data_IF_992880450114
#
_entry.id   IF_992880450114
#
_cell.length_a   1.000
_cell.length_b   1.000
_cell.length_c   1.000
_cell.angle_alpha   90.00
_cell.angle_beta   90.00
_cell.angle_gamma   90.00
#
_symmetry.space_group_name_H-M   'P 1'
#
loop_
_entity.id
_entity.type
_entity.pdbx_description
1 polymer ?
#
# COMPACT_ATOMS: atom_id res chain seq x y z
N UNK A 1 7.26 -16.63 -21.32
CA UNK A 1 7.41 -16.32 -22.65
C UNK A 1 6.18 -15.79 -22.70
N UNK A 2 6.65 -14.35 -23.24
CA UNK A 2 5.40 -13.41 -24.02
C UNK A 2 4.58 -13.74 -25.40
N UNK A 3 3.68 -13.77 -25.85
CA UNK A 3 2.81 -14.48 -26.91
C UNK A 3 3.09 -13.16 -27.86
N UNK A 4 3.56 -13.82 -29.24
CA UNK A 4 3.99 -12.43 -30.77
C UNK A 4 2.73 -11.65 -30.32
N UNK A 5 1.49 -11.64 -30.36
CA UNK A 5 0.15 -11.06 -30.50
C UNK A 5 0.47 -9.72 -28.77
N UNK A 6 1.09 -10.00 -27.56
CA UNK A 6 1.14 -9.19 -26.59
C UNK A 6 2.03 -8.55 -27.07
N UNK A 7 3.09 -8.71 -27.91
CA UNK A 7 4.46 -8.37 -28.38
C UNK A 7 3.95 -6.99 -29.25
N UNK A 8 3.10 -7.45 -30.61
CA UNK A 8 2.82 -6.75 -30.80
C UNK A 8 2.17 -5.33 -30.39
N UNK A 9 0.97 -5.75 -29.77
CA UNK A 9 0.07 -4.90 -28.80
C UNK A 9 1.29 -4.04 -27.63
N UNK A 10 2.13 -4.29 -27.41
CA UNK A 10 2.94 -3.29 -26.55
C UNK A 10 3.87 -2.10 -27.55
N UNK A 11 3.88 -2.54 -29.00
CA UNK A 11 4.88 -1.72 -29.44
C UNK A 11 4.01 -0.86 -29.76
N UNK A 12 2.54 -1.33 -30.48
CA UNK A 12 1.45 -0.14 -30.63
C UNK A 12 1.15 1.16 -29.55
N UNK A 13 1.00 0.39 -28.60
CA UNK A 13 0.80 1.26 -27.46
C UNK A 13 1.24 2.01 -26.43
N UNK A 14 3.38 1.80 -26.43
CA UNK A 14 3.92 2.31 -26.02
C UNK A 14 4.45 1.46 -24.52
N UNK A 15 3.22 0.60 -24.41
CA UNK A 15 3.38 -0.22 -23.00
C UNK A 15 2.77 -1.67 -23.15
N UNK A 16 3.09 -2.47 -21.82
CA UNK A 16 2.48 -3.26 -22.10
C UNK A 16 0.52 -3.60 -21.96
N UNK A 17 0.08 -4.45 -22.92
CA UNK A 17 -1.01 -4.35 -22.85
C UNK A 17 -2.23 -4.27 -21.53
N UNK A 18 -1.53 -5.65 -20.47
CA UNK A 18 -2.64 -5.92 -19.16
C UNK A 18 -2.22 -3.99 -18.97
N UNK A 19 -0.95 -3.28 -18.61
CA UNK A 19 -1.38 -1.78 -18.47
C UNK A 19 -2.30 -1.12 -18.67
N UNK A 20 -1.85 -0.98 -20.36
CA UNK A 20 -2.63 -0.24 -21.04
C UNK A 20 -4.40 -0.36 -20.67
N UNK A 21 -4.85 -1.75 -20.66
CA UNK A 21 -6.05 -1.88 -20.04
C UNK A 21 -6.84 -2.02 -18.56
N UNK A 22 -5.78 -2.10 -17.75
CA UNK A 22 -6.24 -1.42 -16.35
C UNK A 22 -6.21 0.01 -16.35
N UNK A 23 -5.90 0.75 -17.40
CA UNK A 23 -5.57 1.80 -17.07
C UNK A 23 -7.20 2.82 -17.59
N UNK A 24 -7.50 2.21 -18.90
CA UNK A 24 -8.62 2.02 -19.57
C UNK A 24 -9.87 1.71 -18.59
N UNK A 25 -9.79 0.93 -17.91
CA UNK A 25 -10.97 0.03 -16.91
C UNK A 25 -10.93 1.14 -15.86
N UNK A 26 -9.94 1.43 -15.12
CA UNK A 26 -9.56 2.81 -14.49
C UNK A 26 -10.56 3.97 -14.25
N UNK A 27 -10.43 4.46 -15.87
CA UNK A 27 -10.36 5.53 -16.62
C UNK A 27 -12.37 5.11 -16.70
N UNK A 28 -13.09 4.33 -17.31
CA UNK A 28 -14.17 4.14 -17.46
C UNK A 28 -15.02 4.03 -16.42
N UNK A 29 -14.71 3.19 -14.95
CA UNK A 29 -14.85 3.14 -13.95
C UNK A 29 -14.85 4.75 -13.03
N UNK A 30 -14.12 5.37 -13.10
CA UNK A 30 -14.41 6.46 -12.65
C UNK A 30 -15.08 7.67 -13.63
N UNK A 31 -15.05 7.86 -14.61
CA UNK A 31 -16.19 8.36 -15.95
C UNK A 31 -18.04 7.74 -14.82
N UNK A 32 -17.83 6.61 -14.87
CA UNK A 32 -19.27 6.42 -14.45
C UNK A 32 -19.30 7.04 -12.95
N UNK A 33 -18.44 6.85 -12.17
CA UNK A 33 -18.32 7.19 -10.58
C UNK A 33 -18.44 8.63 -10.73
N UNK A 34 -18.23 9.66 -11.98
CA UNK A 34 -18.02 10.88 -11.52
C UNK A 34 -19.58 11.32 -12.02
N UNK A 35 -20.10 10.77 -13.11
CA UNK A 35 -21.40 10.76 -14.10
C UNK A 35 -22.64 10.53 -13.05
N UNK A 36 -22.31 9.72 -11.63
CA UNK A 36 -23.33 9.09 -10.79
C UNK A 36 -23.55 10.19 -9.89
N UNK A 37 -22.23 10.97 -9.40
CA UNK A 37 -22.40 11.62 -8.52
C UNK A 37 -21.80 11.46 -7.11
N UNK A 38 -21.27 10.38 -7.10
CA UNK A 38 -21.09 9.68 -6.11
C UNK A 38 -19.42 10.49 -5.57
N UNK A 39 -19.21 10.20 -4.09
CA UNK A 39 -17.99 11.14 -3.27
C UNK A 39 -17.35 9.99 -2.58
N UNK A 40 -16.28 10.69 -2.35
CA UNK A 40 -15.84 9.60 -1.28
C UNK A 40 -16.60 9.27 -0.28
N UNK A 41 -16.42 7.64 -0.13
CA UNK A 41 -17.30 6.83 1.06
C UNK A 41 -16.63 7.73 2.39
N UNK A 42 -15.18 7.75 2.86
CA UNK A 42 -14.49 8.21 4.26
C UNK A 42 -14.87 9.46 4.41
N UNK A 43 -14.63 10.56 3.60
CA UNK A 43 -14.67 11.75 3.66
C UNK A 43 -15.88 13.15 3.01
N UNK A 44 -16.78 12.23 2.47
CA UNK A 44 -17.81 12.83 1.45
C UNK A 44 -17.13 14.34 0.36
N UNK A 45 -15.95 14.26 0.02
CA UNK A 45 -15.46 15.19 -0.65
C UNK A 45 -15.46 14.35 -2.27
N UNK A 46 -15.12 15.02 -3.12
CA UNK A 46 -15.24 15.05 -4.78
C UNK A 46 -13.82 13.82 -4.78
N UNK A 47 -13.83 13.32 -5.88
CA UNK A 47 -12.66 12.73 -6.02
C UNK A 47 -12.18 13.04 -7.28
N UNK A 48 -11.04 12.74 -7.84
CA UNK A 48 -9.94 13.44 -8.95
C UNK A 48 -9.99 11.68 -9.21
N UNK A 49 -9.28 11.89 -10.74
CA UNK A 49 -9.02 10.66 -11.20
C UNK A 49 -7.56 9.87 -10.55
N UNK A 50 -7.04 10.74 -10.30
CA UNK A 50 -5.51 10.36 -9.70
C UNK A 50 -5.56 9.86 -8.42
N UNK A 51 -6.79 10.60 -7.45
CA UNK A 51 -6.76 10.15 -6.40
C UNK A 51 -7.92 9.26 -5.55
N UNK A 52 -8.58 8.88 -6.89
CA UNK A 52 -9.76 8.04 -6.83
C UNK A 52 -9.29 6.43 -6.41
N UNK A 53 -9.66 5.76 -6.11
CA UNK A 53 -9.73 3.90 -5.57
C UNK A 53 -10.83 3.40 -5.61
N UNK A 54 -11.30 2.21 -6.05
CA UNK A 54 -12.00 1.32 -5.40
C UNK A 54 -11.62 -0.09 -4.45
N UNK A 55 -12.45 0.20 -2.96
CA UNK A 55 -12.00 -0.37 -1.99
C UNK A 55 -12.68 -1.14 -1.43
N UNK A 56 -12.98 -2.14 -0.54
CA UNK A 56 -13.80 -2.52 0.39
C UNK A 56 -14.23 -1.78 1.62
N UNK A 57 -15.32 -1.67 1.83
CA UNK A 57 -16.05 -0.80 3.15
C UNK A 57 -15.68 -1.44 4.64
N UNK A 58 -15.46 -2.83 4.11
CA UNK A 58 -15.10 -3.64 5.46
C UNK A 58 -14.23 -4.64 5.36
N UNK A 59 -12.98 -5.04 6.42
CA UNK A 59 -12.08 -6.39 5.65
C UNK A 59 -12.20 -7.46 5.54
N UNK A 60 -12.30 -7.53 4.26
CA UNK A 60 -12.31 -9.30 3.79
C UNK A 60 -11.23 -10.08 4.11
N UNK A 61 -10.50 -9.95 4.48
CA UNK A 61 -9.08 -10.65 4.98
C UNK A 61 -9.36 -11.51 6.14
N UNK A 62 -10.72 -10.91 6.70
CA UNK A 62 -10.81 -11.35 8.67
C UNK A 62 -12.38 -11.56 8.84
N UNK A 63 -12.70 -11.69 7.29
CA UNK A 63 -14.78 -12.25 7.36
C UNK A 63 -14.48 -13.76 7.43
N UNK A 64 -15.23 -14.55 8.22
CA UNK A 64 -15.86 -15.60 8.24
C UNK A 64 -15.42 -16.08 6.95
N UNK A 65 -16.55 -15.44 6.25
CA UNK A 65 -16.30 -16.05 4.47
C UNK A 65 -15.54 -14.87 3.87
N UNK A 66 -13.67 -14.90 3.31
CA UNK A 66 -12.95 -13.90 2.47
C UNK A 66 -13.87 -13.66 1.23
N UNK A 67 -14.35 -15.11 0.81
CA UNK A 67 -14.05 -15.18 -0.81
C UNK A 67 -15.61 -14.15 -0.83
N UNK A 68 -16.72 -14.71 -0.37
CA UNK A 68 -17.91 -13.99 -0.65
C UNK A 68 -17.53 -12.82 -0.35
N UNK A 69 -16.88 -12.45 0.41
CA UNK A 69 -16.74 -10.45 1.35
C UNK A 69 -15.80 -10.12 0.20
N UNK A 70 -15.26 -10.76 -0.44
CA UNK A 70 -14.59 -9.73 -1.35
C UNK A 70 -15.27 -9.81 -2.66
N UNK A 71 -16.09 -10.63 -3.25
CA UNK A 71 -16.92 -10.46 -4.07
C UNK A 71 -18.49 -9.51 -3.93
N UNK A 72 -18.54 -9.00 -2.42
CA UNK A 72 -19.52 -8.62 -2.53
C UNK A 72 -19.57 -7.12 -2.73
N UNK A 73 -20.76 -7.04 -4.09
CA UNK A 73 -20.99 -5.38 -4.36
C UNK A 73 -21.05 -4.65 -3.38
N UNK A 74 -22.07 -4.94 -2.29
CA UNK A 74 -22.59 -4.11 -1.34
C UNK A 74 -21.01 -3.75 -0.53
N UNK A 75 -20.05 -4.32 -0.30
CA UNK A 75 -19.15 -4.39 0.14
C UNK A 75 -18.06 -3.65 -0.19
N UNK A 76 -18.03 -2.95 -2.06
CA UNK A 76 -17.13 -2.57 -2.49
C UNK A 76 -17.71 -0.79 -2.36
N UNK A 77 -16.59 -0.25 -2.26
CA UNK A 77 -16.88 1.39 -2.38
C UNK A 77 -15.56 2.45 -3.14
N UNK A 78 -15.89 3.41 -3.25
CA UNK A 78 -14.95 4.14 -3.89
C UNK A 78 -14.56 5.49 -3.02
N UNK A 79 -12.87 5.64 -3.25
CA UNK A 79 -12.87 6.64 -2.15
C UNK A 79 -11.20 7.42 -2.43
N UNK A 80 -11.02 8.60 -1.80
CA UNK A 80 -9.47 8.34 -2.15
C UNK A 80 -8.34 7.73 -1.38
N UNK A 81 -7.62 7.32 -2.34
CA UNK A 81 -6.91 5.97 -1.71
C UNK A 81 -6.11 6.49 -0.43
N UNK A 82 -5.79 7.90 -0.16
CA UNK A 82 -5.22 8.47 1.08
C UNK A 82 -6.03 8.66 1.96
N UNK A 83 -7.83 8.70 1.94
CA UNK A 83 -8.44 8.22 2.88
C UNK A 83 -8.86 7.35 3.46
N UNK A 84 -8.55 5.97 2.46
CA UNK A 84 -8.91 4.49 2.77
C UNK A 84 -7.50 4.17 3.47
N UNK A 85 -6.27 4.76 2.84
CA UNK A 85 -4.94 4.36 4.08
C UNK A 85 -5.44 4.66 5.27
N UNK A 86 -5.47 5.75 5.61
CA UNK A 86 -5.52 6.44 6.80
C UNK A 86 -6.60 5.60 8.12
N UNK A 87 -7.68 5.01 6.84
CA UNK A 87 -8.78 4.39 7.89
C UNK A 87 -8.65 2.44 8.00
N UNK A 88 -7.55 2.78 7.17
CA UNK A 88 -6.46 0.96 7.41
C UNK A 88 -6.52 0.80 9.15
N UNK A 89 -7.24 -0.24 9.63
CA UNK A 89 -7.14 -0.24 11.25
C UNK A 89 -5.28 -1.30 11.30
N UNK A 90 -4.50 -0.02 11.42
CA UNK A 90 -3.16 -1.05 11.82
C UNK A 90 -3.38 -1.77 12.95
N UNK A 91 -3.16 -3.05 13.51
CA UNK A 91 -2.68 -3.44 14.73
C UNK A 91 -1.86 -2.58 15.31
N UNK A 92 -2.22 -2.35 16.90
CA UNK A 92 -0.91 -1.65 17.49
C UNK A 92 0.39 -2.71 17.53
N UNK A 93 1.34 -2.16 16.89
CA UNK A 93 2.26 -3.28 17.07
C UNK A 93 2.53 -3.30 18.93
N UNK A 94 2.67 -4.24 19.56
CA UNK A 94 3.32 -4.92 20.71
C UNK A 94 4.90 -3.72 21.12
N UNK A 95 4.76 -3.76 22.41
CA UNK A 95 5.99 -3.28 22.92
C UNK A 95 7.21 -4.40 22.67
N UNK A 96 8.67 -4.08 22.77
CA UNK A 96 9.27 -5.28 22.52
C UNK A 96 9.76 -5.33 21.14
N UNK A 97 9.50 -4.49 20.07
CA UNK A 97 9.41 -4.36 18.57
C UNK A 97 10.69 -3.35 18.25
N UNK A 98 11.63 -3.29 17.53
CA UNK A 98 12.37 -2.18 16.64
C UNK A 98 11.68 -0.99 15.89
N UNK A 99 10.24 -1.71 15.23
CA UNK A 99 9.34 -1.32 14.37
C UNK A 99 8.20 0.19 15.90
N UNK A 100 7.82 -0.81 17.16
CA UNK A 100 7.45 0.37 18.13
C UNK A 100 8.63 1.36 18.70
N UNK A 101 9.86 0.98 18.61
CA UNK A 101 10.59 2.15 19.06
C UNK A 101 10.63 3.01 17.70
N UNK A 102 10.83 2.90 16.24
CA UNK A 102 10.65 3.65 15.54
C UNK A 102 9.85 4.88 15.38
N UNK A 103 8.61 4.51 15.87
CA UNK A 103 7.52 4.94 16.02
C UNK A 103 7.11 5.58 17.71
N UNK A 104 8.04 5.76 18.48
CA UNK A 104 8.21 6.98 19.38
C UNK A 104 8.36 5.77 20.82
N UNK A 105 8.11 4.11 20.91
CA UNK A 105 8.01 3.64 22.46
C UNK A 105 9.01 4.01 22.51
N UNK A 106 9.55 3.89 24.15
CA UNK A 106 11.29 4.38 24.85
C UNK A 106 10.70 2.84 25.71
N UNK A 107 9.95 1.93 25.97
CA UNK A 107 10.20 1.18 27.23
C UNK A 107 11.18 0.25 27.04
N UNK A 108 11.80 -0.69 28.04
CA UNK A 108 13.50 -1.55 27.75
C UNK A 108 13.25 -2.38 26.93
N UNK A 109 12.03 -3.01 27.04
CA UNK A 109 11.92 -4.04 25.51
C UNK A 109 12.34 -3.47 24.38
N UNK A 110 11.57 -2.26 23.62
CA UNK A 110 11.83 -1.18 22.60
C UNK A 110 13.39 -1.05 22.59
N UNK A 111 14.40 -0.53 23.90
CA UNK A 111 15.23 0.13 23.61
C UNK A 111 16.00 -1.62 23.12
N UNK A 112 15.58 -2.74 24.12
CA UNK A 112 16.57 -3.67 23.95
C UNK A 112 16.14 -4.44 22.40
N UNK A 113 15.22 -4.77 21.46
CA UNK A 113 15.03 -4.81 20.49
C UNK A 113 16.06 -3.95 19.51
N UNK A 114 16.05 -2.59 20.00
CA UNK A 114 17.01 -1.32 18.92
C UNK A 114 17.87 -2.09 19.17
N UNK A 115 18.54 -2.66 20.40
CA UNK A 115 20.22 -2.90 20.70
C UNK A 115 20.26 -4.16 20.10
N UNK A 116 19.56 -4.92 20.61
CA UNK A 116 19.81 -6.64 19.50
C UNK A 116 19.71 -6.38 17.85
N UNK A 117 19.01 -5.74 17.32
CA UNK A 117 19.43 -5.20 16.12
C UNK A 117 20.70 -4.85 15.46
N UNK A 118 20.90 -3.47 16.31
CA UNK A 118 22.01 -3.02 16.40
C UNK A 118 23.58 -3.95 16.57
N UNK A 119 23.42 -4.75 16.96
CA UNK A 119 24.00 -5.89 17.44
C UNK A 119 24.64 -6.93 16.44
N UNK A 120 23.55 -7.32 15.83
CA UNK A 120 22.85 -8.27 14.60
C UNK A 120 23.65 -7.35 13.80
N UNK A 121 23.93 -6.43 12.93
CA UNK A 121 23.91 -5.67 11.91
C UNK A 121 25.82 -5.26 12.15
N UNK A 122 26.26 -5.47 13.57
CA UNK A 122 27.52 -4.97 13.73
C UNK A 122 28.16 -5.61 13.00
N UNK A 123 29.52 -5.30 12.22
CA UNK A 123 30.31 -5.87 12.01
C UNK A 123 31.67 -5.10 12.24
N UNK A 124 32.92 -5.49 12.53
CA UNK A 124 34.45 -4.71 11.93
C UNK A 124 34.49 -4.45 10.92
N UNK A 125 34.35 -4.22 9.37
CA UNK A 125 34.20 -4.12 8.45
C UNK A 125 33.47 -2.58 8.56
N UNK A 126 32.39 -2.84 8.81
CA UNK A 126 31.52 -1.74 8.98
C UNK A 126 31.17 -0.52 8.96
N UNK A 127 32.48 -0.62 10.52
CA UNK A 127 32.98 0.20 11.65
C UNK A 127 33.96 0.80 11.31
N UNK A 128 34.83 -0.02 10.71
CA UNK A 128 36.29 0.40 10.25
C UNK A 128 35.43 1.44 8.72
N UNK A 129 34.60 1.36 8.00
CA UNK A 129 34.29 2.01 6.53
C UNK A 129 34.07 2.97 7.03
N UNK A 130 33.27 3.00 8.24
CA UNK A 130 32.54 4.45 9.11
C UNK A 130 33.30 5.53 8.73
N UNK A 131 34.47 4.78 10.51
CA UNK A 131 35.72 5.61 10.65
C UNK A 131 36.50 6.53 9.09
N UNK A 132 36.80 5.12 8.25
CA UNK A 132 37.52 5.34 6.83
C UNK A 132 36.67 6.83 6.33
N UNK A 133 35.09 6.90 6.33
CA UNK A 133 34.31 7.65 5.73
C UNK A 133 34.13 9.46 6.06
N UNK A 134 34.29 8.99 7.71
CA UNK A 134 34.13 10.30 8.17
C UNK A 134 35.35 10.84 8.95
N UNK A 135 36.36 10.55 8.25
CA UNK A 135 37.26 11.42 8.50
C UNK A 135 37.88 11.49 10.03
N UNK A 136 37.88 10.12 10.97
CA UNK A 136 38.03 10.46 12.36
C UNK A 136 39.17 8.69 12.41
#
# INVERSE_FOLDING_TARGET
MTTPSNQRKAELLGMSHGKAYGRLVKDIIFDFVLKAGIRCYRCGEPMSRETFSIEHKDEWQRSDDPLRSFLDLDNISYSHLTCNVRAKKVEKLGCGTRRSYDRGCRCVECRSALNAQRRKSYTPERRHAKYTKHGC
#
